data_IF_736651313176
#
_entry.id   IF_736651313176
#
_cell.length_a   1.000
_cell.length_b   1.000
_cell.length_c   1.000
_cell.angle_alpha   90.00
_cell.angle_beta   90.00
_cell.angle_gamma   90.00
#
_symmetry.space_group_name_H-M   'P 1'
#
loop_
_entity.id
_entity.type
_entity.pdbx_description
1 polymer ?
#
# COMPACT_ATOMS: atom_id res chain seq x y z
N UNK A 1 -16.63 -22.23 -13.51
CA UNK A 1 -15.49 -21.50 -13.23
C UNK A 1 -16.01 -20.40 -12.84
N UNK A 2 -16.30 -19.45 -11.27
CA UNK A 2 -16.84 -18.97 -10.93
C UNK A 2 -15.65 -17.39 -11.09
N UNK A 3 -14.86 -16.40 -11.16
CA UNK A 3 -14.28 -15.45 -11.44
C UNK A 3 -14.23 -14.53 -9.81
N UNK A 4 -13.49 -14.51 -9.16
CA UNK A 4 -13.39 -13.81 -8.62
C UNK A 4 -12.08 -12.76 -8.92
N UNK A 5 -13.01 -11.39 -8.94
CA UNK A 5 -12.04 -10.08 -9.12
C UNK A 5 -11.88 -9.54 -7.12
N UNK A 6 -10.18 -9.23 -6.86
CA UNK A 6 -10.17 -8.87 -5.74
C UNK A 6 -9.44 -7.06 -5.86
N UNK A 7 -10.68 -6.36 -5.74
CA UNK A 7 -10.32 -4.74 -6.06
C UNK A 7 -10.49 -3.70 -4.93
N UNK A 8 -9.66 -2.95 -5.05
CA UNK A 8 -9.52 -1.80 -4.41
C UNK A 8 -8.41 -1.01 -4.92
N UNK A 9 -8.96 0.44 -4.84
CA UNK A 9 -7.77 1.35 -5.45
C UNK A 9 -6.68 1.78 -4.34
N UNK A 10 -7.06 1.51 -3.01
CA UNK A 10 -5.78 2.16 -1.71
C UNK A 10 -5.17 0.92 -1.86
N UNK A 11 -3.51 1.51 -2.01
CA UNK A 11 -2.63 0.29 -1.42
C UNK A 11 -2.61 0.36 -0.31
N UNK A 12 -1.64 -1.16 0.14
CA UNK A 12 -2.12 -1.59 1.79
C UNK A 12 -3.51 -2.37 2.25
N UNK A 13 -4.02 -2.18 1.21
CA UNK A 13 -5.97 -2.53 1.88
C UNK A 13 -5.59 -4.33 2.15
N UNK A 14 -4.74 -4.93 2.02
CA UNK A 14 -4.38 -6.60 2.17
C UNK A 14 -5.09 -7.08 0.63
N UNK A 15 -5.29 -6.61 -0.31
CA UNK A 15 -5.63 -7.30 -1.87
C UNK A 15 -4.56 -8.71 -2.09
N UNK A 16 -3.64 -9.08 -2.27
CA UNK A 16 -2.49 -9.63 -2.20
C UNK A 16 -2.89 -10.93 -1.58
N UNK A 17 -2.87 -10.38 -0.14
CA UNK A 17 -3.44 -11.43 1.52
C UNK A 17 -4.16 -11.96 0.75
N UNK A 18 -4.94 -11.51 0.58
CA UNK A 18 -6.74 -11.98 0.68
C UNK A 18 -6.66 -12.74 -0.68
N UNK A 19 -6.63 -12.55 -1.56
CA UNK A 19 -5.85 -13.21 -2.74
C UNK A 19 -5.39 -14.27 -2.52
N UNK A 20 -3.98 -14.41 -1.95
CA UNK A 20 -2.94 -15.85 -1.72
C UNK A 20 -3.76 -17.05 -0.78
N UNK A 21 -4.47 -16.12 0.13
CA UNK A 21 -4.80 -17.10 1.66
C UNK A 21 -5.97 -17.51 1.35
N UNK A 22 -7.23 -16.82 0.26
CA UNK A 22 -8.20 -17.37 -0.23
C UNK A 22 -8.35 -18.21 -1.07
N UNK A 23 -7.30 -18.16 -2.16
CA UNK A 23 -6.87 -19.61 -2.75
C UNK A 23 -6.52 -20.30 -1.96
N UNK A 24 -5.93 -19.61 -1.48
CA UNK A 24 -4.95 -21.81 -0.70
C UNK A 24 -6.43 -22.29 -0.02
N UNK A 25 -6.93 -21.49 0.63
CA UNK A 25 -8.63 -22.06 1.38
C UNK A 25 -9.58 -22.67 0.45
N UNK A 26 -9.67 -22.42 -0.24
CA UNK A 26 -10.57 -22.45 -1.32
C UNK A 26 -10.00 -23.87 -1.93
N UNK A 27 -8.87 -23.86 -2.30
CA UNK A 27 -8.05 -25.27 -2.43
C UNK A 27 -7.91 -26.54 -1.22
N UNK A 28 -7.94 -25.91 -0.41
CA UNK A 28 -8.00 -27.05 0.92
C UNK A 28 -9.00 -27.50 0.90
N UNK A 29 -10.21 -26.77 0.85
CA UNK A 29 -11.85 -27.29 0.43
C UNK A 29 -11.86 -27.76 -0.70
N UNK A 30 -10.57 -28.50 -1.54
CA UNK A 30 -11.20 -29.74 -2.72
C UNK A 30 -11.18 -29.05 -3.63
N UNK A 31 -11.36 -27.34 -3.66
CA UNK A 31 -12.00 -27.09 -5.12
C UNK A 31 -10.39 -26.30 -6.26
N UNK A 32 -10.48 -26.55 -7.39
CA UNK A 32 -9.21 -26.63 -8.08
C UNK A 32 -9.69 -25.04 -8.15
N UNK A 33 -8.01 -24.62 -7.91
CA UNK A 33 -8.09 -22.73 -8.27
C UNK A 33 -7.06 -22.35 -8.45
N UNK A 34 -7.36 -21.30 -9.94
CA UNK A 34 -6.37 -20.24 -10.57
C UNK A 34 -5.97 -19.58 -9.89
N UNK A 35 -5.39 -18.92 -9.26
CA UNK A 35 -4.65 -17.39 -8.84
C UNK A 35 -3.62 -16.71 -10.45
N UNK A 36 -4.62 -15.55 -10.59
CA UNK A 36 -3.86 -14.67 -11.53
C UNK A 36 -3.51 -13.32 -10.78
N UNK A 37 -2.35 -13.23 -11.11
CA UNK A 37 -1.21 -11.80 -10.75
C UNK A 37 -1.97 -10.79 -11.86
N UNK A 38 -2.53 -9.86 -11.49
CA UNK A 38 -2.69 -8.70 -12.52
C UNK A 38 -1.64 -7.04 -12.16
N UNK A 39 -1.14 -7.36 -10.88
CA UNK A 39 -0.54 -6.37 -10.67
C UNK A 39 0.70 -6.58 -11.01
N UNK A 40 1.63 -5.50 -11.58
CA UNK A 40 2.98 -5.49 -12.11
C UNK A 40 3.61 -5.37 -11.31
N UNK A 41 3.51 -5.27 -9.31
CA UNK A 41 4.29 -5.44 -8.36
C UNK A 41 4.42 -6.80 -8.25
N UNK A 42 3.96 -7.74 -8.99
CA UNK A 42 4.07 -8.88 -8.71
C UNK A 42 4.16 -9.87 -7.03
N UNK A 43 3.47 -9.30 -6.46
CA UNK A 43 3.28 -9.79 -5.29
C UNK A 43 3.14 -10.94 -4.79
N UNK A 44 1.69 -11.74 -5.78
CA UNK A 44 1.63 -13.08 -5.54
C UNK A 44 2.55 -14.30 -5.61
N UNK A 45 3.58 -13.93 -6.64
CA UNK A 45 4.83 -14.54 -6.50
C UNK A 45 5.54 -14.85 -5.50
N UNK A 46 5.88 -13.34 -5.14
CA UNK A 46 6.76 -13.15 -3.98
C UNK A 46 6.33 -14.05 -2.49
N UNK A 47 4.95 -13.81 -2.38
CA UNK A 47 4.02 -14.49 -1.53
C UNK A 47 3.75 -15.89 -1.74
N UNK A 48 3.99 -16.38 -1.93
CA UNK A 48 4.30 -18.07 -2.70
C UNK A 48 5.12 -18.51 -2.88
N UNK A 49 6.63 -18.03 -2.88
CA UNK A 49 8.00 -18.63 -2.98
C UNK A 49 8.46 -19.25 -4.63
N UNK A 50 7.31 -18.00 -5.52
CA UNK A 50 7.94 -18.43 -6.88
C UNK A 50 9.02 -17.46 -6.89
N UNK A 51 9.68 -18.19 -7.87
CA UNK A 51 11.26 -17.49 -8.09
C UNK A 51 11.06 -16.56 -9.17
N UNK A 52 11.15 -15.10 -8.77
CA UNK A 52 10.74 -14.64 -10.25
C UNK A 52 11.51 -14.14 -11.62
N UNK A 53 13.30 -14.49 -10.79
CA UNK A 53 14.05 -14.86 -12.10
C UNK A 53 13.44 -15.65 -12.99
N UNK A 54 13.06 -17.02 -12.52
CA UNK A 54 12.99 -17.75 -13.54
C UNK A 54 11.36 -17.73 -14.46
N UNK A 55 10.64 -16.69 -14.34
CA UNK A 55 9.94 -15.90 -14.91
C UNK A 55 9.97 -16.09 -16.32
N UNK A 56 9.92 -16.77 -17.10
CA UNK A 56 10.46 -16.37 -18.27
C UNK A 56 9.24 -15.70 -19.19
N UNK A 57 7.99 -15.88 -18.58
CA UNK A 57 6.93 -15.61 -19.04
C UNK A 57 5.48 -15.48 -18.27
N UNK A 58 5.07 -14.50 -17.97
CA UNK A 58 4.29 -14.16 -17.60
C UNK A 58 2.18 -13.38 -18.32
N UNK A 59 1.47 -13.18 -17.53
CA UNK A 59 0.16 -13.18 -18.00
C UNK A 59 0.26 -11.82 -18.55
N UNK A 60 1.19 -10.71 -18.62
CA UNK A 60 1.15 -9.88 -19.44
C UNK A 60 1.36 -10.68 -21.46
N UNK A 61 2.19 -11.08 -21.56
CA UNK A 61 2.74 -12.07 -22.46
C UNK A 61 1.35 -13.03 -23.17
N UNK A 62 0.49 -13.15 -22.25
CA UNK A 62 -0.90 -13.65 -22.63
C UNK A 62 -2.06 -13.21 -22.98
N UNK A 63 -2.07 -11.73 -22.33
CA UNK A 63 -3.20 -11.11 -22.73
C UNK A 63 -2.38 -9.74 -23.48
N UNK A 64 -1.18 -9.70 -24.41
CA UNK A 64 -0.87 -9.01 -25.14
C UNK A 64 -0.55 -9.82 -26.68
N UNK A 65 -0.48 -11.49 -26.52
CA UNK A 65 -0.42 -12.53 -27.69
C UNK A 65 -1.18 -12.23 -28.81
N UNK A 66 -2.66 -11.55 -28.31
CA UNK A 66 -3.44 -11.74 -29.95
C UNK A 66 -3.06 -10.54 -30.92
N UNK A 67 -2.47 -9.41 -30.07
CA UNK A 67 -2.32 -8.28 -30.47
C UNK A 67 -0.51 -8.81 -31.18
N UNK A 68 0.35 -9.33 -31.14
CA UNK A 68 1.40 -9.57 -31.65
C UNK A 68 0.93 -10.91 -32.81
N UNK A 69 0.07 -11.49 -33.26
CA UNK A 69 -0.39 -12.86 -33.42
C UNK A 69 0.37 -14.19 -33.26
N UNK A 70 1.24 -14.15 -32.36
CA UNK A 70 1.50 -15.36 -31.45
C UNK A 70 0.66 -15.71 -30.36
N UNK A 71 -0.39 -16.43 -30.16
CA UNK A 71 -0.84 -16.90 -29.32
C UNK A 71 0.01 -17.28 -28.33
N UNK A 72 -0.25 -17.40 -27.20
CA UNK A 72 0.58 -17.67 -25.98
C UNK A 72 -0.76 -18.01 -24.84
N UNK A 73 -0.94 -19.73 -24.64
CA UNK A 73 -2.38 -20.19 -24.13
C UNK A 73 -1.83 -20.12 -22.12
N UNK A 74 -2.67 -19.57 -21.65
CA UNK A 74 -2.58 -19.09 -20.12
C UNK A 74 -1.33 -20.66 -19.26
N UNK A 75 -1.93 -21.91 -19.98
CA UNK A 75 -1.14 -22.84 -19.51
C UNK A 75 0.32 -23.16 -19.25
N UNK A 76 0.77 -22.45 -20.18
CA UNK A 76 2.36 -21.71 -20.41
C UNK A 76 2.90 -21.54 -19.56
N UNK A 77 2.23 -20.57 -19.01
CA UNK A 77 2.80 -19.86 -18.02
C UNK A 77 2.12 -20.34 -16.39
N UNK A 78 2.03 -21.26 -16.06
CA UNK A 78 1.22 -21.69 -14.65
C UNK A 78 2.04 -22.51 -13.96
N UNK A 79 2.37 -21.73 -12.14
CA UNK A 79 3.06 -22.33 -11.98
C UNK A 79 2.19 -23.01 -10.44
N UNK A 80 2.97 -24.32 -10.63
CA UNK A 80 2.05 -25.52 -9.48
C UNK A 80 2.39 -24.69 -7.94
N UNK A 81 1.78 -24.69 -7.00
CA UNK A 81 1.55 -23.67 -5.90
C UNK A 81 1.36 -25.75 -5.22
N UNK A 82 0.42 -25.63 -5.23
CA UNK A 82 -0.23 -27.28 -4.57
C UNK A 82 -1.17 -27.86 -5.49
N UNK A 83 -1.35 -29.16 -5.72
CA UNK A 83 -2.24 -29.98 -5.74
C UNK A 83 -3.19 -29.37 -6.73
N UNK A 84 -3.72 -28.04 -6.03
CA UNK A 84 -4.93 -27.42 -6.41
C UNK A 84 -5.00 -26.15 -6.29
N UNK A 85 -3.87 -25.19 -6.80
CA UNK A 85 -3.50 -24.56 -6.80
C UNK A 85 -2.64 -23.99 -7.53
N UNK A 86 -2.60 -23.14 -8.69
CA UNK A 86 -2.01 -22.32 -10.01
C UNK A 86 -1.96 -20.97 -9.52
N UNK A 87 -0.40 -20.63 -10.00
CA UNK A 87 -0.45 -19.05 -10.25
C UNK A 87 -0.22 -18.79 -11.40
N UNK A 88 -0.54 -18.17 -12.35
CA UNK A 88 -0.60 -17.25 -13.28
C UNK A 88 -0.03 -16.12 -13.04
N UNK A 89 1.67 -15.52 -13.00
CA UNK A 89 1.86 -14.62 -12.32
C UNK A 89 2.37 -13.22 -13.01
N UNK A 90 2.51 -12.44 -12.58
CA UNK A 90 2.79 -10.83 -13.32
C UNK A 90 4.40 -10.61 -13.62
N UNK A 91 4.48 -9.99 -14.20
CA UNK A 91 6.02 -8.99 -14.02
C UNK A 91 5.85 -7.52 -14.54
N UNK A 92 6.74 -6.99 -14.31
CA UNK A 92 6.72 -5.21 -14.39
C UNK A 92 6.59 -5.42 -15.63
N UNK A 93 6.73 -5.53 -16.87
CA UNK A 93 6.32 -5.45 -18.10
C UNK A 93 4.74 -5.44 -18.38
N UNK A 94 3.93 -5.65 -17.18
CA UNK A 94 2.53 -5.72 -17.44
C UNK A 94 1.90 -4.03 -17.13
N UNK A 95 2.94 -2.94 -16.63
CA UNK A 95 2.85 -1.65 -16.21
C UNK A 95 3.01 -1.04 -18.29
N UNK A 96 3.08 -1.72 -19.04
CA UNK A 96 3.24 -1.34 -20.63
C UNK A 96 2.10 -1.91 -21.26
N UNK A 97 1.30 -2.67 -20.42
CA UNK A 97 -0.06 -3.15 -21.14
C UNK A 97 -0.72 -1.88 -21.89
N UNK A 98 -0.88 -0.90 -20.99
CA UNK A 98 -1.95 -0.21 -21.74
C UNK A 98 -2.18 0.49 -22.98
N UNK A 99 -0.21 1.08 -22.65
CA UNK A 99 0.59 1.20 -24.01
C UNK A 99 0.36 0.47 -25.07
N UNK A 100 0.77 -0.27 -24.65
CA UNK A 100 0.51 -1.75 -25.79
C UNK A 100 -0.42 -2.23 -26.31
N UNK A 101 -1.53 -2.18 -26.00
CA UNK A 101 -2.59 -2.17 -26.34
C UNK A 101 -3.92 -0.66 -26.71
N UNK A 102 -3.08 0.27 -26.90
CA UNK A 102 -3.70 1.41 -27.65
C UNK A 102 -3.93 1.01 -29.23
N UNK A 103 -5.42 1.50 -29.78
CA UNK A 103 -5.57 1.52 -30.50
C UNK A 103 -6.38 -0.13 -31.02
N UNK A 104 -5.97 -1.06 -29.92
CA UNK A 104 -6.35 -2.49 -30.21
C UNK A 104 -7.94 -2.46 -29.75
N UNK A 105 -9.01 -2.95 -30.48
CA UNK A 105 -10.08 -3.14 -30.24
C UNK A 105 -10.28 -4.04 -28.97
N UNK A 106 -11.28 -4.21 -28.30
CA UNK A 106 -11.72 -4.90 -27.30
C UNK A 106 -10.63 -4.86 -26.25
N UNK A 107 -10.06 -4.48 -26.20
CA UNK A 107 -8.42 -4.51 -25.04
C UNK A 107 -8.68 -4.69 -23.46
N UNK A 108 -10.03 -4.40 -23.18
CA UNK A 108 -10.41 -4.52 -22.17
C UNK A 108 -11.01 -5.96 -21.81
N UNK A 109 -11.07 -7.03 -23.01
CA UNK A 109 -11.55 -8.03 -22.87
C UNK A 109 -10.37 -9.34 -23.07
N UNK A 110 -9.21 -8.76 -22.90
CA UNK A 110 -7.88 -9.70 -22.99
C UNK A 110 -7.97 -10.84 -22.11
N UNK A 111 -8.25 -10.36 -20.34
CA UNK A 111 -8.20 -11.64 -19.45
C UNK A 111 -9.44 -12.90 -19.47
N UNK A 112 -10.53 -11.99 -19.69
CA UNK A 112 -11.89 -12.73 -20.01
C UNK A 112 -11.47 -14.06 -21.21
N UNK A 113 -10.73 -13.57 -22.36
CA UNK A 113 -10.45 -14.45 -23.61
C UNK A 113 -9.52 -15.76 -23.22
N UNK A 114 -8.98 -14.97 -22.31
CA UNK A 114 -7.15 -16.32 -22.00
C UNK A 114 -8.11 -17.24 -21.07
N UNK A 115 -9.23 -16.51 -19.83
CA UNK A 115 -9.60 -17.27 -18.88
C UNK A 115 -10.90 -18.52 -19.60
N UNK A 116 -11.25 -18.15 -20.91
CA UNK A 116 -12.72 -19.09 -21.24
C UNK A 116 -11.16 -20.51 -22.50
N UNK A 117 -10.15 -20.36 -22.31
CA UNK A 117 -9.56 -21.35 -22.39
C UNK A 117 -9.35 -22.97 -21.50
N UNK A 118 -9.22 -22.09 -20.03
CA UNK A 118 -9.16 -23.09 -18.88
C UNK A 118 -10.54 -23.43 -17.90
N UNK A 119 -11.17 -22.39 -18.85
CA UNK A 119 -12.77 -22.48 -17.89
C UNK A 119 -13.14 -24.22 -17.55
N UNK A 120 -13.03 -24.71 -17.96
CA UNK A 120 -13.16 -26.19 -17.70
C UNK A 120 -12.30 -27.24 -16.63
N UNK A 121 -11.24 -26.40 -16.37
CA UNK A 121 -10.21 -26.39 -15.49
C UNK A 121 -9.98 -26.83 -14.07
N UNK A 122 -10.62 -25.36 -13.57
CA UNK A 122 -11.25 -24.70 -12.59
C UNK A 122 -12.28 -24.69 -11.99
N UNK A 123 -12.27 -24.69 -10.84
CA UNK A 123 -13.66 -24.39 -10.46
C UNK A 123 -13.84 -22.95 -10.03
N UNK A 124 -12.30 -22.14 -8.96
CA UNK A 124 -12.83 -20.57 -9.11
C UNK A 124 -11.22 -20.29 -9.91
N UNK A 125 -11.57 -19.17 -9.77
CA UNK A 125 -10.09 -18.13 -10.47
C UNK A 125 -10.31 -16.86 -9.48
N UNK A 126 -9.48 -16.54 -9.03
CA UNK A 126 -8.81 -15.23 -8.37
C UNK A 126 -7.98 -14.60 -8.95
N UNK A 127 -8.01 -13.11 -9.07
CA UNK A 127 -7.48 -12.35 -9.62
C UNK A 127 -7.35 -10.71 -8.85
N UNK A 128 -5.86 -10.94 -8.50
CA UNK A 128 -5.39 -10.46 -7.51
C UNK A 128 -4.99 -8.59 -8.62
N UNK A 129 -5.96 -7.42 -8.30
CA UNK A 129 -6.05 -6.41 -9.18
C UNK A 129 -5.10 -5.45 -8.36
N UNK A 130 -4.35 -4.53 -9.34
CA UNK A 130 -3.43 -3.21 -8.96
C UNK A 130 -4.20 -2.63 -8.34
N UNK A 131 -3.29 -1.91 -7.17
CA UNK A 131 -4.19 -0.60 -6.79
C UNK A 131 -4.76 0.65 -7.50
N UNK A 132 -4.82 0.43 -8.98
CA UNK A 132 -4.84 1.44 -9.94
C UNK A 132 -6.26 1.01 -10.76
N UNK A 133 -6.91 2.27 -10.92
CA UNK A 133 -8.20 2.16 -11.85
C UNK A 133 -7.42 2.35 -12.99
N UNK A 134 -7.40 1.07 -14.00
CA UNK A 134 -6.82 1.19 -15.59
C UNK A 134 -7.17 -0.04 -15.94
N UNK A 135 -6.47 -0.30 -17.53
CA UNK A 135 -6.60 -1.32 -18.19
C UNK A 135 -6.63 -2.69 -17.64
N UNK A 136 -5.77 -2.83 -17.02
CA UNK A 136 -5.86 -3.74 -16.01
C UNK A 136 -7.37 -3.87 -14.83
N UNK A 137 -7.47 -3.71 -14.43
CA UNK A 137 -8.80 -3.45 -13.41
C UNK A 137 -9.90 -3.70 -14.13
N UNK A 138 -10.05 -3.35 -15.62
CA UNK A 138 -10.68 -3.15 -16.56
C UNK A 138 -11.32 -5.08 -17.17
N UNK A 139 -10.10 -5.14 -17.38
CA UNK A 139 -9.45 -6.39 -18.17
C UNK A 139 -10.21 -7.75 -16.51
N UNK A 140 -10.15 -7.53 -15.83
CA UNK A 140 -10.25 -7.61 -14.01
C UNK A 140 -12.00 -7.95 -14.19
N UNK A 141 -12.41 -7.22 -14.11
CA UNK A 141 -13.75 -6.60 -13.74
C UNK A 141 -14.82 -7.58 -15.28
N UNK A 142 -13.97 -7.40 -16.04
CA UNK A 142 -14.61 -7.79 -17.58
C UNK A 142 -14.50 -9.30 -17.71
N UNK A 143 -13.41 -10.14 -17.04
CA UNK A 143 -13.23 -11.58 -16.43
C UNK A 143 -14.07 -12.19 -15.52
N UNK A 144 -14.69 -10.99 -14.28
CA UNK A 144 -14.99 -11.70 -13.19
C UNK A 144 -16.40 -11.57 -13.23
N UNK A 145 -17.20 -12.24 -12.62
CA UNK A 145 -18.18 -12.94 -11.82
C UNK A 145 -18.44 -12.03 -11.02
N UNK A 146 -17.92 -12.14 -9.64
CA UNK A 146 -17.91 -11.68 -8.52
C UNK A 146 -16.98 -10.93 -8.21
N UNK A 147 -17.39 -9.50 -7.60
CA UNK A 147 -16.19 -8.62 -7.16
C UNK A 147 -15.78 -8.54 -5.09
N UNK A 148 -14.70 -8.83 -4.82
CA UNK A 148 -14.76 -9.02 -3.45
C UNK A 148 -13.93 -7.53 -3.26
N UNK A 149 -14.63 -6.69 -2.66
CA UNK A 149 -14.04 -5.34 -2.34
C UNK A 149 -13.25 -5.17 -0.50
N UNK A 150 -12.13 -5.24 -0.33
CA UNK A 150 -11.53 -5.45 0.87
C UNK A 150 -11.37 -4.18 1.35
N UNK A 151 -12.03 -4.06 3.00
CA UNK A 151 -12.11 -2.36 3.26
C UNK A 151 -11.21 -2.75 4.96
N UNK A 152 -9.80 -2.13 4.75
CA UNK A 152 -9.67 -2.07 6.01
C UNK A 152 -9.90 -1.03 7.05
N UNK A 153 -10.50 -1.46 8.24
CA UNK A 153 -11.42 -0.82 9.23
C UNK A 153 -10.48 0.16 10.31
N UNK A 154 -9.75 0.86 9.38
CA UNK A 154 -8.89 1.81 9.78
C UNK A 154 -9.61 3.39 9.89
N UNK A 155 -8.67 4.44 10.26
CA UNK A 155 -9.79 5.54 9.98
C UNK A 155 -9.71 6.44 9.18
N UNK A 156 -9.34 6.02 7.93
CA UNK A 156 -9.32 6.23 6.40
C UNK A 156 -10.71 5.41 5.85
N UNK A 157 -11.09 4.11 6.17
CA UNK A 157 -11.85 3.38 6.03
C UNK A 157 -12.99 3.70 5.02
N UNK A 158 -13.84 4.64 6.01
CA UNK A 158 -14.93 5.19 5.51
C UNK A 158 -15.04 6.07 3.93
N UNK A 159 -14.02 7.36 4.54
CA UNK A 159 -13.46 8.12 3.53
C UNK A 159 -13.58 7.80 1.51
N UNK A 160 -12.73 6.37 1.94
CA UNK A 160 -12.03 6.18 0.84
C UNK A 160 -13.38 5.00 0.04
N UNK A 161 -14.02 4.54 0.83
CA UNK A 161 -15.01 3.54 0.34
C UNK A 161 -16.19 3.69 -0.71
N UNK A 162 -16.61 5.10 -0.29
CA UNK A 162 -17.69 6.02 -1.02
C UNK A 162 -17.09 5.92 -2.29
N UNK A 163 -16.03 6.73 -2.63
CA UNK A 163 -15.64 6.93 -3.73
C UNK A 163 -15.46 6.30 -4.64
N UNK A 164 -14.68 4.87 -3.88
CA UNK A 164 -14.43 3.40 -4.71
C UNK A 164 -15.62 2.81 -5.40
N UNK A 165 -16.30 2.41 -4.48
CA UNK A 165 -17.52 1.46 -5.29
C UNK A 165 -18.69 2.74 -6.20
N UNK A 166 -18.23 4.21 -5.93
CA UNK A 166 -18.89 4.62 -7.01
C UNK A 166 -18.42 4.63 -8.12
N UNK A 167 -16.49 4.63 -8.02
CA UNK A 167 -15.64 4.23 -9.47
C UNK A 167 -16.19 2.73 -9.76
N UNK A 168 -16.03 1.62 -9.68
CA UNK A 168 -16.43 0.35 -9.43
C UNK A 168 -18.15 0.56 -9.83
N UNK A 169 -19.01 0.83 -9.53
CA UNK A 169 -20.54 1.10 -10.01
C UNK A 169 -20.10 1.66 -11.81
N UNK A 170 -19.39 2.50 -11.62
CA UNK A 170 -19.47 3.45 -13.06
C UNK A 170 -18.22 2.28 -13.91
N UNK A 171 -17.54 1.76 -13.46
CA UNK A 171 -16.98 0.83 -14.43
C UNK A 171 -17.65 -0.08 -14.63
N UNK A 172 -18.58 -1.03 -14.06
CA UNK A 172 -18.90 -2.37 -14.19
C UNK A 172 -20.37 -1.60 -14.87
N UNK A 173 -21.00 -0.92 -15.33
CA UNK A 173 -21.88 -0.20 -16.24
C UNK A 173 -20.85 0.45 -17.80
N UNK A 174 -20.01 1.30 -18.16
CA UNK A 174 -19.56 0.70 -18.77
C UNK A 174 -18.43 -0.32 -19.32
N UNK A 175 -18.69 -1.60 -18.66
CA UNK A 175 -18.18 -2.57 -19.00
C UNK A 175 -19.73 -4.03 -19.85
N UNK A 176 -20.52 -3.07 -19.30
CA UNK A 176 -21.90 -3.49 -19.49
C UNK A 176 -21.67 -5.57 -19.59
N UNK A 177 -20.91 -5.51 -17.75
CA UNK A 177 -20.84 -6.72 -17.19
C UNK A 177 -21.63 -7.02 -16.04
N UNK A 178 -21.73 -7.59 -15.48
CA UNK A 178 -22.51 -8.16 -14.15
C UNK A 178 -21.97 -8.69 -13.56
N UNK A 179 -21.58 -7.96 -12.35
CA UNK A 179 -20.61 -8.19 -11.28
C UNK A 179 -21.29 -8.10 -10.02
N UNK A 180 -21.10 -9.24 -9.41
CA UNK A 180 -21.67 -9.24 -8.13
C UNK A 180 -20.44 -8.02 -7.04
N UNK A 181 -20.90 -7.37 -6.30
CA UNK A 181 -19.73 -6.76 -5.67
C UNK A 181 -19.99 -6.97 -3.87
N UNK A 182 -19.29 -7.74 -3.48
CA UNK A 182 -19.54 -8.35 -1.87
C UNK A 182 -17.92 -7.39 -1.08
N UNK A 183 -18.07 -6.95 -0.21
CA UNK A 183 -17.71 -5.83 0.68
C UNK A 183 -16.87 -7.02 1.85
N UNK A 184 -15.69 -6.79 2.25
CA UNK A 184 -15.15 -7.88 2.69
C UNK A 184 -14.30 -6.76 4.14
N UNK A 185 -14.74 -6.67 5.23
CA UNK A 185 -13.65 -6.28 6.44
C UNK A 185 -12.65 -7.23 6.44
N UNK A 186 -11.64 -6.83 6.50
CA UNK A 186 -10.56 -6.69 6.30
C UNK A 186 -9.13 -6.20 7.84
N UNK A 187 -8.27 -6.68 7.56
CA UNK A 187 -7.70 -6.18 9.23
C UNK A 187 -8.55 -5.68 10.26
N UNK A 188 -8.93 -6.73 10.18
CA UNK A 188 -9.69 -5.92 12.08
C UNK A 188 -9.15 -6.13 12.72
N UNK A 189 -8.84 -5.21 13.92
CA UNK A 189 -8.58 -5.28 15.27
C UNK A 189 -9.63 -4.94 16.55
N UNK A 190 -10.11 -6.03 16.43
CA UNK A 190 -11.63 -5.84 18.18
C UNK A 190 -11.18 -5.06 18.96
N UNK A 191 -9.94 -4.88 19.68
CA UNK A 191 -9.20 -3.86 20.58
C UNK A 191 -9.33 -2.53 20.46
N UNK A 192 -9.34 -2.58 19.11
CA UNK A 192 -9.48 -0.70 18.85
C UNK A 192 -11.32 -0.50 18.78
N UNK A 193 -11.67 0.67 19.46
CA UNK A 193 -13.26 1.39 19.25
C UNK A 193 -13.48 1.53 17.72
N UNK A 194 -12.73 2.07 17.42
CA UNK A 194 -12.79 2.42 15.77
C UNK A 194 -12.95 1.93 14.78
N UNK A 195 -12.45 0.61 14.79
CA UNK A 195 -12.82 -0.50 13.93
C UNK A 195 -13.77 -0.93 14.36
N UNK A 196 -14.39 -1.53 15.63
CA UNK A 196 -15.83 -1.81 16.12
C UNK A 196 -16.67 -0.77 15.60
N UNK A 197 -16.71 0.36 15.93
CA UNK A 197 -17.47 1.83 15.46
C UNK A 197 -17.90 1.84 13.54
N UNK A 198 -16.51 1.53 11.81
CA UNK A 198 -16.82 1.34 11.35
C UNK A 198 -17.17 -0.40 10.81
N UNK A 199 -16.91 -1.11 11.46
CA UNK A 199 -17.67 -2.18 11.36
C UNK A 199 -19.08 -2.37 11.44
N UNK A 200 -19.56 -1.29 12.75
CA UNK A 200 -20.89 -1.42 12.18
C UNK A 200 -21.20 -0.67 11.65
N UNK A 201 -20.90 0.48 10.54
CA UNK A 201 -21.44 1.32 9.86
C UNK A 201 -21.59 0.09 8.84
N UNK A 202 -20.67 -0.38 8.36
CA UNK A 202 -20.12 -1.42 7.04
C UNK A 202 -21.37 -2.28 7.28
N UNK A 203 -21.98 -2.93 8.73
CA UNK A 203 -23.21 -3.98 7.97
C UNK A 203 -24.33 -2.68 8.00
N UNK A 204 -24.36 -1.87 8.57
CA UNK A 204 -25.60 -1.23 8.05
C UNK A 204 -25.94 -0.82 7.25
N UNK A 205 -25.04 -0.50 6.31
CA UNK A 205 -25.08 0.00 5.11
C UNK A 205 -24.37 -1.09 4.16
N UNK A 206 -24.15 -1.88 3.89
CA UNK A 206 -23.70 -3.26 3.40
C UNK A 206 -24.83 -3.92 3.14
N UNK A 207 -25.33 -4.42 4.49
CA UNK A 207 -25.99 -5.57 5.09
C UNK A 207 -25.87 -6.95 4.13
N UNK A 208 -26.49 -7.34 3.76
CA UNK A 208 -26.39 -9.00 2.51
C UNK A 208 -25.46 -8.51 1.20
N UNK A 209 -25.20 -7.56 0.97
CA UNK A 209 -23.52 -6.92 0.26
C UNK A 209 -22.25 -7.24 0.66
N UNK A 210 -22.54 -7.36 2.11
CA UNK A 210 -21.18 -7.37 2.94
C UNK A 210 -20.66 -9.41 3.07
N UNK A 211 -19.97 -10.03 3.22
CA UNK A 211 -19.62 -11.48 3.75
C UNK A 211 -19.80 -11.26 5.52
N UNK A 212 -20.12 -11.93 6.08
CA UNK A 212 -20.32 -12.38 7.43
C UNK A 212 -19.00 -12.36 7.84
N UNK A 213 -18.30 -13.17 6.85
CA UNK A 213 -16.78 -13.27 8.09
C UNK A 213 -16.25 -12.22 7.55
N UNK A 214 -15.11 -11.96 8.66
CA UNK A 214 -13.93 -11.10 8.32
C UNK A 214 -12.81 -11.48 9.11
N UNK A 215 -11.44 -10.87 8.47
CA UNK A 215 -10.56 -11.18 8.16
C UNK A 215 -9.85 -10.15 9.44
N UNK A 216 -9.67 -10.91 10.63
CA UNK A 216 -8.88 -10.17 11.61
C UNK A 216 -7.72 -9.67 11.25
N UNK A 217 -7.16 -8.96 12.03
CA UNK A 217 -5.76 -8.58 12.24
C UNK A 217 -5.14 -9.91 12.66
N UNK A 218 -4.27 -10.05 12.42
CA UNK A 218 -3.09 -11.31 12.64
C UNK A 218 -1.92 -10.52 12.12
N UNK A 219 -0.95 -10.98 12.76
CA UNK A 219 0.66 -10.54 12.60
C UNK A 219 1.59 -12.06 11.71
N UNK A 220 1.00 -12.69 12.11
CA UNK A 220 1.10 -14.30 11.42
C UNK A 220 0.73 -14.60 9.66
N UNK A 221 -0.17 -13.71 9.54
CA UNK A 221 -0.43 -13.41 7.85
C UNK A 221 0.67 -12.68 7.50
N UNK A 222 1.16 -12.13 7.82
CA UNK A 222 2.60 -11.01 7.39
C UNK A 222 3.76 -11.70 7.86
N UNK A 223 3.70 -12.66 8.64
CA UNK A 223 5.01 -13.32 8.92
C UNK A 223 4.65 -14.27 7.76
N UNK A 224 3.98 -15.10 7.25
CA UNK A 224 3.47 -16.15 6.70
C UNK A 224 3.82 -15.79 5.24
N UNK A 225 3.56 -14.40 4.23
CA UNK A 225 4.05 -13.38 3.73
C UNK A 225 5.35 -13.52 3.68
N UNK A 226 5.96 -13.00 4.34
CA UNK A 226 8.05 -13.25 4.49
C UNK A 226 8.46 -13.88 4.54
N UNK A 227 7.29 -15.45 4.61
CA UNK A 227 8.43 -16.77 4.21
C UNK A 227 7.74 -17.35 2.73
N UNK A 228 7.08 -16.17 2.00
CA UNK A 228 6.64 -16.97 0.72
C UNK A 228 5.54 -17.96 1.03
N UNK A 229 4.78 -18.20 1.97
CA UNK A 229 3.77 -19.14 2.05
C UNK A 229 2.20 -18.53 2.40
N UNK A 230 1.75 -19.15 2.01
CA UNK A 230 0.00 -18.97 2.55
C UNK A 230 -0.06 -19.41 4.11
N UNK A 231 -1.18 -18.24 4.28
CA UNK A 231 -1.15 -19.19 6.30
C UNK A 231 -1.49 -20.38 6.75
N UNK A 232 -2.28 -21.25 5.95
CA UNK A 232 -2.38 -22.53 5.50
C UNK A 232 -1.51 -23.26 6.06
N UNK A 233 0.43 -23.02 5.12
CA UNK A 233 1.08 -23.69 5.45
C UNK A 233 1.87 -23.08 6.62
N UNK A 234 1.84 -21.80 6.77
CA UNK A 234 3.13 -21.38 7.79
C UNK A 234 2.49 -21.77 9.04
N UNK A 235 1.33 -21.38 9.39
CA UNK A 235 0.39 -21.83 10.80
C UNK A 235 -0.91 -21.93 10.08
N UNK A 236 -1.03 -23.78 10.40
CA UNK A 236 -2.34 -23.73 9.83
C UNK A 236 -3.41 -23.95 11.19
N UNK A 237 -3.01 -23.67 12.29
CA UNK A 237 -3.74 -23.38 13.51
C UNK A 237 -4.49 -22.12 13.77
N UNK A 238 -3.95 -21.39 13.26
CA UNK A 238 -3.71 -20.01 13.55
C UNK A 238 -5.35 -19.25 13.23
N UNK A 239 -5.54 -18.01 14.27
CA UNK A 239 -6.59 -17.46 13.81
C UNK A 239 -6.95 -17.07 12.22
N UNK A 240 -5.89 -16.38 12.07
CA UNK A 240 -6.15 -16.19 10.49
C UNK A 240 -6.52 -16.85 9.24
N UNK A 241 -5.73 -18.43 9.17
CA UNK A 241 -6.24 -19.28 8.69
C UNK A 241 -7.92 -19.41 8.93
N UNK A 242 -8.54 -19.72 10.06
CA UNK A 242 -9.37 -20.61 10.64
C UNK A 242 -10.35 -18.93 9.82
N UNK A 243 -10.23 -17.75 10.07
CA UNK A 243 -10.38 -16.37 9.21
C UNK A 243 -11.09 -17.03 7.12
N UNK A 244 -9.99 -17.29 6.69
CA UNK A 244 -9.71 -17.58 5.54
C UNK A 244 -10.94 -18.67 5.20
N UNK A 245 -10.52 -20.11 6.23
CA UNK A 245 -11.66 -20.68 6.01
C UNK A 245 -12.65 -20.79 5.98
N UNK A 246 -13.03 -19.75 7.07
CA UNK A 246 -15.11 -19.35 7.24
C UNK A 246 -15.17 -18.58 5.64
N UNK A 247 -14.39 -17.51 5.17
CA UNK A 247 -14.67 -17.33 4.08
C UNK A 247 -14.80 -18.01 2.78
N UNK A 248 -13.89 -19.10 2.41
CA UNK A 248 -13.84 -19.97 1.39
C UNK A 248 -15.28 -20.69 1.79
N UNK A 249 -15.77 -21.13 2.84
CA UNK A 249 -17.02 -21.70 3.42
C UNK A 249 -17.99 -20.74 2.96
N UNK A 250 -18.38 -19.52 3.48
CA UNK A 250 -19.22 -18.64 2.80
C UNK A 250 -19.17 -18.53 1.02
N UNK A 251 -18.19 -18.32 0.38
CA UNK A 251 -18.05 -18.35 -1.15
C UNK A 251 -18.39 -19.37 -1.82
N UNK A 252 -18.17 -20.83 -0.86
CA UNK A 252 -18.73 -22.03 -1.49
C UNK A 252 -20.09 -22.16 -1.22
N UNK A 253 -20.74 -21.46 0.10
CA UNK A 253 -22.38 -21.82 0.04
C UNK A 253 -23.24 -21.01 -0.59
N UNK A 254 -22.29 -19.50 -0.91
CA UNK A 254 -23.39 -18.40 -1.52
C UNK A 254 -23.90 -18.93 -3.07
N UNK A 255 -25.51 -18.73 -3.10
CA UNK A 255 -25.99 -18.99 -4.32
C UNK A 255 -25.66 -18.94 -5.21
N UNK A 256 -25.26 -18.45 -6.50
CA UNK A 256 -25.42 -17.82 -7.83
C UNK A 256 -26.47 -17.68 -8.40
N UNK A 257 -27.41 -16.90 -8.56
CA UNK A 257 -27.65 -16.64 -9.41
C UNK A 257 -29.20 -15.10 -9.44
N UNK A 258 -29.84 -15.44 -8.49
CA UNK A 258 -31.21 -14.67 -8.54
C UNK A 258 -31.55 -13.06 -8.03
N UNK A 259 -30.66 -12.92 -7.05
CA UNK A 259 -30.87 -11.09 -6.14
C UNK A 259 -30.28 -9.97 -7.49
N UNK A 260 -29.96 -10.48 -8.25
CA UNK A 260 -28.64 -10.04 -8.71
C UNK A 260 -29.01 -8.80 -9.56
N UNK A 261 -30.54 -8.49 -9.46
CA UNK A 261 -30.79 -7.12 -10.85
C UNK A 261 -30.99 -5.75 -10.18
N UNK A 262 -31.19 -5.39 -8.78
CA UNK A 262 -31.32 -4.61 -7.81
C UNK A 262 -29.59 -3.67 -7.29
N UNK A 263 -28.73 -4.29 -7.50
CA UNK A 263 -27.38 -4.06 -7.10
C UNK A 263 -26.73 -2.34 -7.64
N UNK A 264 -26.98 -2.97 -8.96
CA UNK A 264 -25.88 -1.32 -9.52
C UNK A 264 -26.91 -0.01 -8.80
N UNK A 265 -27.83 -0.20 -9.16
CA UNK A 265 -28.66 0.73 -8.74
C UNK A 265 -28.93 1.31 -7.40
N UNK A 266 -29.12 0.58 -6.22
CA UNK A 266 -29.01 0.63 -4.86
C UNK A 266 -27.30 1.39 -4.78
N UNK A 267 -26.62 0.81 -5.08
CA UNK A 267 -25.15 1.43 -4.96
C UNK A 267 -25.18 3.08 -4.83
N UNK A 268 -25.66 3.45 -5.75
CA UNK A 268 -25.29 4.95 -6.40
C UNK A 268 -26.49 5.84 -5.09
N UNK A 269 -27.58 5.11 -4.71
CA UNK A 269 -28.38 5.58 -3.38
C UNK A 269 -27.47 5.54 -2.35
N UNK A 270 -26.75 4.49 -1.72
CA UNK A 270 -25.97 4.05 -0.49
C UNK A 270 -24.79 5.17 -0.54
N UNK A 271 -24.65 5.59 -1.48
CA UNK A 271 -22.90 6.11 -1.69
C UNK A 271 -22.96 7.49 -0.98
N UNK A 272 -24.55 8.30 -1.05
CA UNK A 272 -24.62 9.79 -0.33
C UNK A 272 -24.70 9.61 1.29
N UNK A 273 -24.92 8.30 1.60
CA UNK A 273 -25.35 7.92 2.93
C UNK A 273 -23.98 7.72 3.70
N UNK A 274 -23.36 7.19 2.82
CA UNK A 274 -21.87 6.35 3.60
C UNK A 274 -20.99 7.52 3.67
N UNK A 275 -21.25 8.77 2.93
CA UNK A 275 -20.05 9.72 2.75
C UNK A 275 -20.72 10.72 3.90
N UNK A 276 -21.52 10.82 4.45
CA UNK A 276 -22.30 11.58 5.29
C UNK A 276 -21.68 11.18 6.87
N UNK A 277 -21.80 9.52 7.10
CA UNK A 277 -21.47 9.31 8.28
C UNK A 277 -20.17 9.22 8.40
N UNK A 278 -19.17 8.66 7.21
CA UNK A 278 -17.91 8.49 7.17
C UNK A 278 -17.39 10.87 8.33
N UNK A 279 -18.12 11.51 7.70
CA UNK A 279 -17.83 12.68 8.22
C UNK A 279 -17.58 12.62 9.32
N UNK A 280 -19.14 12.48 9.69
CA UNK A 280 -19.55 12.83 11.00
C UNK A 280 -18.66 11.81 12.01
N UNK A 281 -18.37 10.28 11.84
CA UNK A 281 -17.46 9.68 12.96
C UNK A 281 -16.13 10.10 13.02
N UNK A 282 -15.28 11.01 11.74
CA UNK A 282 -14.32 11.48 11.83
C UNK A 282 -14.32 12.65 12.79
N UNK A 283 -15.82 13.56 12.49
CA UNK A 283 -15.93 14.77 13.17
C UNK A 283 -16.18 14.25 14.58
N UNK A 284 -16.73 13.28 15.21
CA UNK A 284 -16.95 12.69 16.43
C UNK A 284 -15.29 12.32 16.73
N UNK A 285 -14.94 11.80 16.32
CA UNK A 285 -13.45 12.00 16.95
C UNK A 285 -12.45 12.62 16.82
N UNK A 286 -12.52 14.27 16.62
CA UNK A 286 -11.90 15.35 16.77
C UNK A 286 -12.44 15.51 18.45
N UNK A 287 -10.85 15.74 19.02
CA UNK A 287 -11.42 16.40 20.76
C UNK A 287 -12.30 17.44 20.70
N UNK A 288 -12.60 17.74 21.09
CA UNK A 288 -13.41 19.14 21.44
C UNK A 288 -12.30 20.38 22.43
N UNK A 289 -11.93 21.09 21.97
CA UNK A 289 -11.13 22.23 22.29
C UNK A 289 -11.90 23.23 22.93
N UNK A 290 -12.50 23.49 23.99
CA UNK A 290 -12.83 25.24 24.16
C UNK A 290 -11.93 25.50 24.37
N UNK A 291 -12.31 26.68 23.09
CA UNK A 291 -10.90 28.06 23.57
C UNK A 291 -11.45 28.71 24.52
N UNK A 292 -10.84 28.83 25.55
CA UNK A 292 -10.99 30.05 26.81
C UNK A 292 -9.96 31.00 26.26
N UNK A 293 -10.79 32.57 25.86
CA UNK A 293 -9.92 33.25 25.36
C UNK A 293 -9.15 34.14 26.49
N UNK A 294 -8.53 34.03 26.88
CA UNK A 294 -7.24 34.73 27.71
C UNK A 294 -6.65 35.90 27.04
N UNK A 295 -7.28 37.17 27.26
CA UNK A 295 -6.46 38.21 26.40
C UNK A 295 -5.16 38.65 26.99
N UNK A 296 -3.97 38.58 26.16
CA UNK A 296 -2.75 39.17 26.88
C UNK A 296 -2.59 40.93 26.02
N UNK A 297 -1.80 41.80 26.92
CA UNK A 297 -2.12 42.83 26.06
C UNK A 297 -1.11 43.11 25.47
N UNK A 298 -1.06 43.91 24.43
CA UNK A 298 -0.24 44.61 23.02
C UNK A 298 0.71 45.18 23.22
N UNK A 299 2.10 44.52 22.87
CA UNK A 299 3.28 45.41 22.49
C UNK A 299 3.82 45.97 21.54
N UNK A 300 4.59 46.64 21.37
CA UNK A 300 4.44 48.14 20.48
C UNK A 300 5.38 47.43 18.98
N UNK A 301 4.67 47.98 17.59
CA UNK A 301 5.92 47.44 16.66
C UNK A 301 6.56 48.94 16.64
N UNK A 302 7.65 47.91 15.78
CA UNK A 302 8.93 49.41 15.67
C UNK A 302 8.52 49.25 13.81
N UNK A 303 9.16 50.54 13.64
CA UNK A 303 8.11 51.36 12.02
C UNK A 303 9.23 50.95 10.98
N UNK A 304 8.92 51.30 9.31
CA UNK A 304 9.27 50.55 8.71
C UNK A 304 10.73 51.55 7.64
N UNK A 305 11.72 51.35 7.45
CA UNK A 305 12.85 51.27 6.74
C UNK A 305 12.86 51.46 5.61
N UNK A 306 12.83 52.52 4.27
CA UNK A 306 12.50 51.70 2.75
C UNK A 306 13.96 51.62 2.31
N UNK A 307 13.94 50.43 1.20
CA UNK A 307 14.91 50.40 0.42
C UNK A 307 14.45 50.59 -1.11
N UNK A 308 15.31 51.36 -1.90
CA UNK A 308 14.76 51.76 -3.01
C UNK A 308 15.28 50.82 -4.19
N UNK A 309 14.37 51.03 -5.38
CA UNK A 309 14.04 50.05 -6.28
C UNK A 309 15.52 50.41 -7.73
N UNK A 310 15.76 49.69 -8.20
CA UNK A 310 16.24 49.93 -9.76
C UNK A 310 16.30 48.42 -10.75
N UNK A 311 15.78 48.84 -11.85
CA UNK A 311 15.32 47.44 -12.61
C UNK A 311 17.14 47.48 -13.84
N UNK A 312 17.15 45.96 -13.99
CA UNK A 312 18.15 45.48 -15.00
C UNK A 312 17.97 45.62 -16.28
N UNK A 313 18.83 45.06 -16.79
CA UNK A 313 18.55 44.99 -18.51
C UNK A 313 19.91 43.68 -18.82
N UNK A 314 19.95 43.46 -20.15
CA UNK A 314 19.64 41.83 -20.57
C UNK A 314 21.02 41.40 -21.73
N UNK A 315 21.00 40.60 -21.57
CA UNK A 315 21.41 39.76 -22.76
C UNK A 315 22.91 39.37 -23.15
N UNK A 316 22.65 37.96 -23.49
CA UNK A 316 23.41 37.38 -25.01
C UNK A 316 24.75 36.18 -24.43
N UNK A 317 24.60 35.15 -24.82
CA UNK A 317 25.45 34.03 -25.00
C UNK A 317 26.45 33.70 -26.06
N UNK A 318 27.36 33.18 -26.82
CA UNK A 318 27.33 31.96 -26.13
C UNK A 318 29.29 31.67 -26.11
N UNK A 319 29.20 30.39 -26.07
CA UNK A 319 30.59 29.13 -26.93
C UNK A 319 31.95 29.07 -25.97
N UNK A 320 32.08 27.51 -25.73
CA UNK A 320 32.77 26.96 -25.41
C UNK A 320 34.62 27.30 -25.91
N UNK A 321 35.28 26.73 -24.87
CA UNK A 321 36.65 25.42 -25.24
C UNK A 321 36.22 24.48 -23.81
N UNK A 322 36.83 23.74 -24.61
CA UNK A 322 37.07 22.22 -23.60
C UNK A 322 38.48 22.58 -23.16
N UNK A 323 39.19 21.89 -22.10
CA UNK A 323 40.45 21.41 -21.46
C UNK A 323 40.05 20.16 -20.37
N UNK A 324 40.65 18.71 -20.17
CA UNK A 324 40.56 18.00 -19.04
C UNK A 324 42.07 17.80 -18.71
N UNK A 325 42.17 17.33 -17.78
CA UNK A 325 42.15 17.76 -16.46
C UNK A 325 43.71 17.98 -15.93
N UNK A 326 44.12 18.42 -14.67
CA UNK A 326 44.96 18.30 -14.57
C UNK A 326 45.13 17.80 -12.93
N UNK A 327 45.73 16.45 -12.57
CA UNK A 327 45.68 15.76 -11.32
C UNK A 327 46.89 16.72 -10.35
N UNK A 328 46.07 17.29 -9.41
CA UNK A 328 46.29 17.18 -7.99
C UNK A 328 46.17 16.75 -6.50
N UNK A 329 46.55 15.86 -6.07
CA UNK A 329 46.22 14.95 -5.11
C UNK A 329 46.00 16.35 -3.97
N UNK A 330 44.80 15.95 -3.16
CA UNK A 330 45.14 16.61 -1.14
C UNK A 330 43.73 15.69 -0.88
N UNK A 331 45.05 15.38 0.13
CA UNK A 331 44.74 14.20 1.26
C UNK A 331 43.51 14.79 1.92
N UNK A 332 42.68 13.40 2.70
CA UNK A 332 41.53 13.39 3.11
C UNK A 332 42.07 13.48 4.91
N UNK A 333 41.42 14.30 5.38
CA UNK A 333 41.90 14.52 7.13
C UNK A 333 40.65 13.29 7.43
N UNK A 334 41.41 12.42 8.21
CA UNK A 334 40.98 11.04 8.73
C UNK A 334 39.90 11.39 9.82
N UNK A 335 38.66 11.27 9.11
CA UNK A 335 37.16 11.26 10.17
C UNK A 335 37.62 9.14 11.01
N UNK A 336 37.36 9.12 12.01
CA UNK A 336 37.48 8.14 12.65
C UNK A 336 36.19 6.86 11.91
N UNK A 337 36.53 5.76 11.61
CA UNK A 337 35.63 4.89 11.50
C UNK A 337 35.19 4.27 12.73
N UNK A 338 33.89 4.47 13.30
CA UNK A 338 33.31 4.10 13.98
C UNK A 338 33.51 2.54 14.22
N UNK A 339 34.18 1.19 14.35
CA UNK A 339 34.15 -0.15 14.44
C UNK A 339 32.62 -0.45 15.46
N UNK A 340 31.93 -1.10 14.77
CA UNK A 340 30.54 -1.32 15.87
C UNK A 340 31.28 -2.87 16.36
N UNK A 341 30.90 -3.02 17.58
CA UNK A 341 31.64 -4.00 18.29
C UNK A 341 30.61 -5.07 18.29
N UNK A 342 30.82 -6.28 17.46
CA UNK A 342 29.94 -7.53 17.44
C UNK A 342 29.81 -7.38 19.29
N UNK A 343 28.25 -7.53 19.38
CA UNK A 343 27.73 -8.17 20.66
C UNK A 343 27.06 -9.62 20.61
N UNK A 344 27.14 -9.97 21.54
CA UNK A 344 26.87 -11.58 21.46
C UNK A 344 25.18 -11.70 21.46
N UNK A 345 24.59 -12.99 21.31
CA UNK A 345 23.53 -13.10 20.50
C UNK A 345 22.13 -13.18 22.34
N UNK A 346 21.40 -12.17 22.44
CA UNK A 346 20.65 -12.19 23.64
C UNK A 346 19.65 -13.45 23.24
N UNK A 347 19.51 -13.95 24.20
CA UNK A 347 18.54 -14.93 24.54
C UNK A 347 16.96 -13.92 25.28
N UNK A 348 15.86 -13.93 24.56
CA UNK A 348 14.85 -13.58 24.58
C UNK A 348 14.30 -12.61 24.23
N UNK A 349 12.38 -12.65 23.90
CA UNK A 349 11.35 -12.59 23.38
C UNK A 349 10.88 -11.10 23.38
N UNK A 350 11.05 -10.28 22.61
CA UNK A 350 10.54 -8.70 21.77
C UNK A 350 11.19 -8.25 20.50
N UNK A 351 10.20 -8.82 19.48
CA UNK A 351 11.03 -8.15 18.25
C UNK A 351 11.35 -6.53 17.58
N UNK A 352 9.72 -6.37 18.47
CA UNK A 352 9.69 -4.72 18.35
C UNK A 352 10.87 -3.87 19.35
N UNK A 353 11.25 -4.07 20.25
CA UNK A 353 12.27 -3.62 20.41
C UNK A 353 13.73 -3.86 20.50
N UNK A 354 13.81 -4.90 19.57
CA UNK A 354 15.25 -5.09 18.79
C UNK A 354 15.28 -4.26 17.69
N UNK A 355 13.86 -3.92 16.99
CA UNK A 355 14.32 -3.19 16.09
C UNK A 355 14.41 -1.25 16.45
N UNK A 356 13.90 -0.99 17.38
CA UNK A 356 13.62 0.53 18.14
C UNK A 356 15.38 0.72 18.31
N UNK A 357 15.87 -0.26 18.50
CA UNK A 357 17.86 -0.57 19.03
C UNK A 357 18.50 -0.36 17.76
N UNK A 358 17.88 -0.39 16.63
CA UNK A 358 18.25 -0.18 15.39
C UNK A 358 17.89 1.36 14.21
N UNK A 359 16.65 1.40 14.40
CA UNK A 359 16.03 2.51 13.49
C UNK A 359 15.14 3.36 14.76
N UNK A 360 14.86 4.35 14.15
CA UNK A 360 14.13 5.54 14.95
C UNK A 360 15.59 6.52 15.83
N UNK A 361 14.98 7.22 16.76
CA UNK A 361 15.64 8.18 17.25
C UNK A 361 16.42 7.73 18.28
N UNK A 362 17.92 8.02 18.28
CA UNK A 362 18.58 7.45 19.25
C UNK A 362 19.26 8.55 20.13
N UNK A 363 19.35 8.81 21.31
CA UNK A 363 20.10 10.20 21.79
C UNK A 363 21.35 9.52 22.42
N UNK A 364 22.42 10.10 22.38
CA UNK A 364 23.46 9.88 22.98
C UNK A 364 24.10 11.41 24.02
N UNK A 365 25.42 11.29 24.38
CA UNK A 365 25.16 12.24 25.47
C UNK A 365 25.87 13.72 24.46
N UNK A 366 26.00 13.37 23.46
CA UNK A 366 26.22 15.36 22.45
C UNK A 366 25.73 15.54 22.08
N UNK A 367 24.69 14.25 21.16
CA UNK A 367 23.68 14.74 19.94
C UNK A 367 22.57 13.43 19.91
N UNK A 368 21.86 13.89 19.18
CA UNK A 368 20.77 12.71 18.54
C UNK A 368 20.95 12.41 17.43
N UNK A 369 20.95 10.84 16.90
CA UNK A 369 20.82 10.26 15.93
C UNK A 369 20.01 9.87 15.55
N UNK A 370 19.47 10.43 14.17
CA UNK A 370 18.22 9.64 12.95
C UNK A 370 18.59 8.57 12.65
N UNK A 371 18.13 7.30 12.37
CA UNK A 371 18.26 6.27 11.24
C UNK A 371 16.94 5.43 11.27
N UNK A 372 16.80 5.37 9.79
CA UNK A 372 15.61 4.88 9.06
C UNK A 372 15.99 4.11 7.85
N UNK A 373 15.22 3.12 7.39
CA UNK A 373 15.46 2.34 5.91
C UNK A 373 14.17 2.48 5.23
N UNK A 374 14.98 2.83 4.24
CA UNK A 374 14.39 3.15 2.84
C UNK A 374 15.31 2.68 1.71
N UNK A 375 15.10 1.48 1.50
CA UNK A 375 16.57 0.48 0.77
C UNK A 375 16.42 1.42 -1.11
N UNK A 376 14.91 1.84 -1.16
CA UNK A 376 14.62 2.25 -2.52
C UNK A 376 14.64 3.37 -2.43
N UNK A 377 14.97 4.36 -1.78
CA UNK A 377 15.12 6.12 -1.61
C UNK A 377 16.15 6.43 -2.12
N UNK A 378 16.47 7.31 -2.84
CA UNK A 378 17.19 8.25 -3.75
C UNK A 378 17.78 9.67 -2.83
N UNK A 379 16.46 10.43 -1.88
CA UNK A 379 17.10 11.03 -1.11
C UNK A 379 16.54 10.94 0.19
N UNK A 380 16.74 10.98 1.30
CA UNK A 380 16.24 11.12 2.40
C UNK A 380 16.53 12.34 3.65
N UNK A 381 16.31 13.31 4.11
CA UNK A 381 16.17 14.19 4.71
C UNK A 381 15.10 14.43 6.22
N UNK A 382 15.38 15.16 7.09
CA UNK A 382 14.86 15.18 8.32
C UNK A 382 14.57 16.88 8.42
N UNK A 383 13.50 17.27 8.51
CA UNK A 383 12.72 18.53 8.63
C UNK A 383 12.31 18.78 9.96
N UNK A 384 12.13 20.05 10.94
CA UNK A 384 12.14 19.53 12.48
C UNK A 384 11.75 21.27 12.68
N UNK A 385 11.82 21.61 13.80
CA UNK A 385 11.90 22.72 14.37
C UNK A 385 13.59 23.29 14.89
N UNK A 386 14.38 22.46 14.68
CA UNK A 386 16.09 22.65 14.79
C UNK A 386 16.41 22.70 13.32
N UNK A 387 15.40 22.75 12.39
CA UNK A 387 16.25 23.75 10.68
C UNK A 387 15.41 24.07 10.25
N UNK A 388 14.48 25.22 11.06
CA UNK A 388 13.17 25.90 10.70
C UNK A 388 11.90 25.27 9.46
N UNK A 389 12.20 23.66 9.76
CA UNK A 389 11.56 22.74 8.64
C UNK A 389 12.31 23.42 7.30
N UNK A 390 13.14 23.21 7.30
CA UNK A 390 14.35 22.94 5.67
C UNK A 390 15.00 21.47 5.61
N UNK A 391 14.35 20.82 5.13
CA UNK A 391 14.82 19.90 4.62
C UNK A 391 16.12 19.27 4.18
N UNK A 392 16.41 20.47 3.03
CA UNK A 392 17.65 20.63 2.84
C UNK A 392 18.82 21.08 3.67
N UNK A 393 18.90 21.32 4.61
CA UNK A 393 19.88 21.69 5.90
C UNK A 393 20.39 20.78 6.63
N UNK A 394 19.69 19.60 6.68
CA UNK A 394 19.72 18.23 7.44
C UNK A 394 19.56 16.85 6.23
N UNK A 395 20.54 17.02 5.28
CA UNK A 395 20.16 15.63 4.93
C UNK A 395 20.54 14.09 5.42
N UNK A 396 20.07 13.00 5.59
CA UNK A 396 20.45 11.99 5.64
C UNK A 396 21.59 11.00 4.90
N UNK A 397 22.67 10.50 5.61
CA UNK A 397 23.12 10.13 4.54
C UNK A 397 23.26 8.27 4.42
N UNK A 398 22.99 7.65 3.00
CA UNK A 398 23.16 6.48 3.23
C UNK A 398 24.30 5.45 3.36
N UNK A 399 23.51 4.26 4.33
CA UNK A 399 24.83 3.42 5.25
C UNK A 399 25.27 2.25 4.78
N UNK A 400 25.83 1.63 4.18
CA UNK A 400 25.61 0.53 4.01
C UNK A 400 24.90 0.10 2.42
N UNK A 401 24.64 -0.91 2.46
CA UNK A 401 23.83 -1.52 0.82
C UNK A 401 22.59 -1.74 1.23
N UNK A 402 22.20 -1.13 2.61
CA UNK A 402 20.73 -2.36 2.75
C UNK A 402 19.89 -1.42 2.93
N UNK A 403 19.83 -0.38 2.62
CA UNK A 403 18.96 1.11 2.54
C UNK A 403 18.65 1.99 3.86
N UNK A 404 19.48 1.69 4.49
CA UNK A 404 19.97 2.78 5.96
C UNK A 404 20.28 3.83 5.51
N UNK A 405 19.43 4.95 6.39
CA UNK A 405 19.84 6.30 6.29
C UNK A 405 20.09 7.01 7.69
N UNK A 406 20.80 7.49 7.57
CA UNK A 406 21.13 8.50 9.27
C UNK A 406 21.54 9.54 8.96
N UNK A 407 21.54 10.70 10.12
CA UNK A 407 22.05 11.90 9.72
C UNK A 407 21.87 12.07 11.87
N UNK A 408 23.18 12.74 12.27
CA UNK A 408 23.52 12.86 13.43
C UNK A 408 23.07 14.21 13.86
N UNK A 409 22.01 15.04 14.45
CA UNK A 409 22.22 16.20 15.15
C UNK A 409 22.45 16.46 16.71
N UNK A 410 23.01 17.77 16.62
CA UNK A 410 23.10 18.34 18.21
C UNK A 410 22.12 18.75 18.11
N UNK A 411 21.31 18.39 19.62
CA UNK A 411 20.10 19.40 19.81
C UNK A 411 20.14 19.72 21.67
N UNK A 412 19.92 20.70 21.99
CA UNK A 412 19.72 21.18 23.20
C UNK A 412 18.69 19.94 24.05
N UNK A 413 18.38 20.00 25.50
CA UNK A 413 17.31 19.93 25.93
C UNK A 413 16.08 19.96 25.70
N UNK A 414 14.96 19.47 25.38
CA UNK A 414 13.70 20.49 24.64
C UNK A 414 12.79 19.22 24.33
N UNK A 415 11.44 19.84 23.44
CA UNK A 415 10.74 19.30 23.00
C UNK A 415 10.93 19.39 21.38
N UNK A 416 11.04 18.74 20.70
CA UNK A 416 11.22 19.37 19.05
C UNK A 416 10.11 18.35 18.69
N UNK A 417 9.20 18.79 17.49
CA UNK A 417 8.75 18.23 16.51
C UNK A 417 9.52 18.42 14.61
N UNK A 418 9.18 17.04 14.03
CA UNK A 418 10.07 16.83 13.16
C UNK A 418 9.25 15.76 11.92
N UNK A 419 9.59 15.44 10.98
CA UNK A 419 9.08 14.90 10.00
C UNK A 419 10.38 14.45 9.05
N UNK A 420 10.22 12.85 8.12
CA UNK A 420 10.71 12.70 7.24
C UNK A 420 10.53 13.58 5.94
N UNK A 421 11.77 13.66 4.90
CA UNK A 421 11.26 13.57 3.81
C UNK A 421 12.03 12.72 2.74
N UNK A 422 11.12 12.12 2.10
CA UNK A 422 12.12 11.07 1.17
C UNK A 422 11.35 11.25 -0.17
N UNK A 423 11.99 11.40 -0.79
CA UNK A 423 12.12 11.67 -2.31
C UNK A 423 11.27 12.73 -2.29
N UNK A 424 10.99 13.69 -1.75
CA UNK A 424 10.42 14.89 -1.66
C UNK A 424 8.76 14.98 -1.19
N UNK A 425 8.46 13.61 -0.74
CA UNK A 425 7.77 13.55 0.13
C UNK A 425 7.45 13.64 1.32
N UNK A 426 6.49 14.23 2.55
CA UNK A 426 6.72 14.63 3.64
C UNK A 426 5.93 13.58 4.32
N UNK A 427 6.88 13.07 5.13
CA UNK A 427 6.34 11.79 6.68
C UNK A 427 6.26 11.85 7.68
N UNK A 428 5.83 10.66 8.09
CA UNK A 428 6.01 10.38 9.86
C UNK A 428 7.05 9.79 9.87
N UNK A 429 8.28 10.06 10.94
CA UNK A 429 8.70 8.81 11.26
C UNK A 429 8.30 7.91 11.56
N UNK A 430 8.06 6.25 10.97
CA UNK A 430 7.59 5.30 11.30
C UNK A 430 7.76 4.49 12.41
N UNK A 431 9.20 4.83 12.78
CA UNK A 431 9.89 4.47 13.98
C UNK A 431 9.43 4.92 14.82
N UNK A 432 9.20 6.12 15.26
CA UNK A 432 8.54 7.34 16.17
C UNK A 432 7.24 7.15 16.46
N UNK A 433 7.14 6.79 17.50
CA UNK A 433 5.19 6.41 18.01
C UNK A 433 4.76 7.90 19.33
N UNK A 434 5.61 8.44 19.31
CA UNK A 434 5.23 9.92 19.86
C UNK A 434 4.80 10.55 18.87
N UNK A 435 3.65 11.33 18.50
CA UNK A 435 2.99 12.83 17.46
C UNK A 435 2.37 13.19 18.03
N UNK A 436 2.37 14.54 17.01
CA UNK A 436 1.16 15.41 17.15
C UNK A 436 0.81 16.22 15.90
N UNK A 437 -0.26 16.34 15.80
CA UNK A 437 -1.21 16.94 14.92
C UNK A 437 -0.90 18.64 14.45
N UNK A 438 -0.11 18.54 13.28
CA UNK A 438 0.60 20.15 12.98
C UNK A 438 -0.86 20.63 12.41
N UNK A 439 -0.69 22.22 12.58
CA UNK A 439 -1.53 22.83 12.08
C UNK A 439 -2.35 22.81 10.29
N UNK A 440 -1.97 21.80 9.58
CA UNK A 440 -1.95 20.86 8.38
C UNK A 440 -2.69 19.56 8.64
N UNK A 441 -3.13 19.49 9.59
CA UNK A 441 -3.75 18.19 9.90
C UNK A 441 -3.32 17.00 9.78
N UNK A 442 -2.25 17.25 9.32
CA UNK A 442 -0.85 16.11 9.72
C UNK A 442 0.19 15.52 10.60
N UNK A 443 0.63 14.49 10.88
CA UNK A 443 1.59 14.02 11.68
C UNK A 443 2.93 15.11 11.60
N UNK A 444 2.99 15.49 13.05
CA UNK A 444 4.78 15.79 13.18
C UNK A 444 5.30 14.72 14.07
N UNK A 445 6.46 13.78 13.89
CA UNK A 445 6.98 13.29 14.70
C UNK A 445 7.24 13.86 15.81
N UNK A 446 7.48 13.54 17.60
CA UNK A 446 7.82 14.28 18.64
C UNK A 446 9.46 13.59 19.04
N UNK A 447 9.86 14.26 19.42
CA UNK A 447 11.65 14.32 19.94
C UNK A 447 11.55 14.82 21.34
N UNK A 448 11.60 14.19 22.35
CA UNK A 448 11.90 15.13 23.26
C UNK A 448 13.23 14.51 24.12
N UNK A 449 13.93 15.43 23.83
CA UNK A 449 15.40 15.44 24.26
C UNK A 449 16.08 15.49 25.52
N UNK A 450 17.20 14.11 26.29
CA UNK A 450 16.96 14.76 27.81
C UNK A 450 17.76 15.34 28.18
#
# INVERSE_FOLDING_TARGET
>A
MRTIAIVNQKGGCGKTTISINLASALAEAGQKVLLVDMDPQSHCAVGLAVPERQIEQSIYDVLISRSRNEPIKLTEILWQITDKLELAPASIDLSAFEQQMAGIPERECCLRDALEGVKNDYDYTLVDCPPAVGLLTFNALRAATDVVVPVETGYFALHGLSKQLETLSILCKRCSQHVEVCVLASMYDIRTKMAREILAELREHFSDKMYTTIVNFNTKIKEASSFGQPISEYDPASKGQKDFQALAEEIIGSPAKEQRREFVNSLADQLESISATANELIQAAEPAIEIVETTIPEQPQPQPQEFVTAAAPTAAAPAYAAQAPATTEHTDPHIPEIQIPARAEPEGTDLNGRLSDYYGVNQMSDAVVFVTLYPRAENVQIAGDFNNWQPAQTPMEKVGQGGVWQTKIKLPQGKYHYRLVVDGQWQQDPYNHITEVNPFGEYNSILEVK
#
